data_IF_311803866845
#
_entry.id   IF_311803866845
#
_cell.length_a   1.000
_cell.length_b   1.000
_cell.length_c   1.000
_cell.angle_alpha   90.00
_cell.angle_beta   90.00
_cell.angle_gamma   90.00
#
_symmetry.space_group_name_H-M   'P 1'
#
loop_
_entity.id
_entity.type
_entity.pdbx_description
1 polymer ?
#
# COMPACT_ATOMS: atom_id res chain seq x y z
N UNK A 1 9.09 -23.44 7.37
CA UNK A 1 9.74 -22.26 7.16
C UNK A 1 10.73 -22.42 7.51
N UNK A 2 12.08 -21.55 6.95
CA UNK A 2 13.50 -21.60 7.96
C UNK A 2 13.76 -20.06 8.07
N UNK A 3 14.37 -20.34 8.71
CA UNK A 3 14.83 -18.50 9.26
C UNK A 3 16.96 -18.42 9.13
N UNK A 4 16.94 -17.65 8.64
CA UNK A 4 18.53 -17.66 8.48
C UNK A 4 18.60 -16.33 8.10
N UNK A 5 20.19 -16.07 8.07
CA UNK A 5 20.55 -14.62 7.84
C UNK A 5 19.63 -13.26 7.84
N UNK A 6 18.65 -13.10 8.91
CA UNK A 6 17.59 -12.13 8.80
C UNK A 6 16.40 -12.69 8.00
N UNK A 7 16.74 -13.52 7.17
CA UNK A 7 15.16 -13.92 6.39
C UNK A 7 14.26 -14.92 6.77
N UNK A 8 13.31 -14.74 6.75
CA UNK A 8 11.99 -15.86 7.06
C UNK A 8 11.66 -16.25 5.55
N UNK A 9 11.70 -17.62 5.27
CA UNK A 9 11.46 -18.09 4.01
C UNK A 9 10.29 -19.36 4.44
N UNK A 10 9.30 -19.06 3.87
CA UNK A 10 8.13 -20.06 3.62
C UNK A 10 8.22 -20.86 1.84
N UNK A 11 8.24 -21.94 2.32
CA UNK A 11 8.00 -22.63 1.11
C UNK A 11 7.10 -23.76 1.26
N UNK A 12 6.68 -24.29 -0.01
CA UNK A 12 5.52 -24.84 -0.43
C UNK A 12 5.92 -25.78 -1.81
N UNK A 13 4.79 -26.65 -2.26
CA UNK A 13 4.96 -26.86 -3.69
C UNK A 13 4.10 -25.92 -4.18
N UNK A 14 5.21 -25.61 -5.40
CA UNK A 14 5.14 -24.79 -6.51
C UNK A 14 4.97 -22.91 -5.77
N UNK A 15 5.37 -22.70 -4.48
CA UNK A 15 5.56 -21.27 -4.37
C UNK A 15 7.09 -21.30 -3.39
N UNK A 16 6.98 -20.11 -3.36
CA UNK A 16 8.39 -19.70 -2.49
C UNK A 16 8.08 -18.34 -1.93
N UNK A 17 7.78 -17.78 -0.36
CA UNK A 17 7.78 -16.42 0.46
C UNK A 17 8.78 -16.59 1.35
N UNK A 18 9.34 -14.63 0.98
CA UNK A 18 10.25 -14.40 1.48
C UNK A 18 9.98 -13.20 2.51
N UNK A 19 10.42 -13.03 3.81
CA UNK A 19 10.55 -11.78 4.64
C UNK A 19 11.69 -11.32 4.94
N UNK A 20 12.33 -10.00 5.06
CA UNK A 20 13.11 -9.60 5.74
C UNK A 20 12.92 -9.01 7.27
N UNK A 21 13.96 -9.38 7.69
CA UNK A 21 13.56 -9.08 9.56
C UNK A 21 13.24 -7.87 9.55
N UNK A 22 14.67 -7.46 9.28
CA UNK A 22 15.27 -6.16 9.43
C UNK A 22 14.32 -5.08 8.82
N UNK A 23 13.72 -5.22 7.55
CA UNK A 23 13.03 -3.98 6.86
C UNK A 23 10.98 -4.70 7.16
N UNK A 24 11.15 -5.77 7.56
CA UNK A 24 10.11 -6.41 7.95
C UNK A 24 9.28 -6.41 7.20
N UNK A 25 9.51 -6.37 5.32
CA UNK A 25 8.77 -6.72 4.44
C UNK A 25 8.58 -7.85 4.04
N UNK A 26 7.79 -8.26 3.11
CA UNK A 26 8.14 -9.32 2.21
C UNK A 26 8.27 -8.44 1.02
N UNK A 27 9.60 -9.57 0.58
CA UNK A 27 10.48 -8.79 -0.41
C UNK A 27 10.82 -9.89 -1.34
N UNK A 28 10.05 -11.48 -1.34
CA UNK A 28 9.85 -12.35 -2.63
C UNK A 28 8.90 -12.95 -2.52
N UNK A 29 7.76 -12.77 -3.36
CA UNK A 29 6.63 -14.38 -3.62
C UNK A 29 7.21 -14.52 -5.33
N UNK A 30 7.49 -15.59 -5.57
CA UNK A 30 7.19 -16.72 -6.41
C UNK A 30 5.96 -17.38 -6.64
N UNK A 31 5.38 -18.00 -7.25
CA UNK A 31 4.16 -18.76 -7.17
C UNK A 31 4.54 -19.41 -9.32
N UNK A 32 3.99 -20.92 -8.92
CA UNK A 32 4.09 -21.54 -10.41
C UNK A 32 5.26 -21.01 -11.15
N UNK A 33 7.08 -20.92 -10.89
CA UNK A 33 8.04 -20.79 -10.88
C UNK A 33 8.11 -18.91 -11.36
N UNK A 34 7.36 -18.43 -11.55
CA UNK A 34 7.28 -16.93 -12.09
C UNK A 34 7.56 -15.90 -10.33
N UNK A 35 8.32 -14.67 -10.37
CA UNK A 35 8.03 -14.03 -9.92
C UNK A 35 6.73 -13.02 -9.67
N UNK A 36 5.90 -12.95 -8.44
CA UNK A 36 5.04 -12.04 -8.68
C UNK A 36 4.84 -10.21 -8.50
N UNK A 37 6.11 -10.22 -7.29
CA UNK A 37 6.52 -8.59 -7.27
C UNK A 37 7.46 -8.40 -7.89
N UNK A 38 7.31 -7.00 -8.25
CA UNK A 38 8.69 -6.66 -8.50
C UNK A 38 9.18 -5.33 -7.24
N UNK A 39 8.15 -5.15 -6.39
CA UNK A 39 8.30 -4.69 -5.00
C UNK A 39 7.46 -4.91 -3.89
N UNK A 40 8.09 -5.01 -3.17
CA UNK A 40 7.68 -5.23 -1.56
C UNK A 40 6.05 -4.26 -1.41
N UNK A 41 4.78 -4.50 -0.62
CA UNK A 41 3.99 -4.58 -0.24
C UNK A 41 4.49 -3.31 0.90
N UNK A 42 3.77 -2.06 0.56
CA UNK A 42 4.11 -1.29 1.66
C UNK A 42 3.37 -0.11 1.73
N UNK A 43 2.50 0.12 3.40
CA UNK A 43 1.63 1.17 3.40
C UNK A 43 1.81 2.59 2.61
N UNK A 44 0.84 2.87 2.00
CA UNK A 44 0.59 3.69 1.27
C UNK A 44 -0.36 4.77 1.94
N UNK A 45 -0.16 6.18 2.68
CA UNK A 45 -0.90 7.09 3.35
C UNK A 45 -1.21 8.40 2.57
N UNK A 46 -0.63 8.70 1.53
CA UNK A 46 -0.38 9.59 0.45
C UNK A 46 -0.92 9.46 -0.86
N UNK A 47 -1.83 10.46 -1.50
CA UNK A 47 -2.19 10.40 -3.12
C UNK A 47 -1.36 11.67 -3.61
N UNK A 48 -1.11 11.82 -5.04
CA UNK A 48 -0.91 12.94 -5.54
C UNK A 48 -2.11 14.18 -5.31
N UNK A 49 -2.02 15.37 -4.91
CA UNK A 49 -2.83 16.14 -4.61
C UNK A 49 -3.78 16.33 -6.46
N UNK A 50 -5.20 16.18 -5.86
CA UNK A 50 -5.85 16.96 -7.14
C UNK A 50 -6.03 18.53 -6.84
N UNK A 51 -6.55 19.12 -8.05
CA UNK A 51 -6.41 20.97 -8.00
C UNK A 51 -7.57 20.72 -7.02
N UNK A 52 -8.69 20.02 -6.21
CA UNK A 52 -9.49 20.01 -5.42
C UNK A 52 -8.36 20.36 -3.41
N UNK A 53 -7.38 19.82 -4.12
CA UNK A 53 -6.73 19.71 -3.03
C UNK A 53 -5.51 20.34 -2.97
N UNK A 54 -5.04 20.97 -4.06
CA UNK A 54 -4.30 22.21 -4.49
C UNK A 54 -5.00 23.34 -4.07
N UNK A 55 -5.99 23.93 -4.37
CA UNK A 55 -7.19 25.05 -4.39
C UNK A 55 -6.59 26.26 -5.26
N UNK A 56 -6.55 27.30 -4.67
CA UNK A 56 -5.24 27.99 -4.55
C UNK A 56 -4.44 28.57 -4.28
N UNK A 57 -3.81 27.12 -3.94
CA UNK A 57 -2.11 27.25 -3.55
C UNK A 57 -0.87 27.42 -4.48
N UNK A 58 -0.43 27.76 -4.97
CA UNK A 58 0.83 28.66 -5.86
C UNK A 58 1.82 28.04 -5.06
N UNK A 59 2.89 27.95 -6.07
CA UNK A 59 4.38 27.31 -5.88
C UNK A 59 5.35 28.37 -4.64
N UNK A 60 4.69 29.56 -5.11
CA UNK A 60 5.40 30.95 -4.13
C UNK A 60 4.68 30.90 -3.09
N UNK A 61 3.04 31.38 -3.30
CA UNK A 61 2.28 31.87 -2.57
C UNK A 61 1.53 30.34 -2.25
N UNK A 62 1.90 29.27 -0.69
CA UNK A 62 1.28 28.25 -0.16
C UNK A 62 -0.53 29.15 0.06
N UNK A 63 -1.71 28.60 0.21
CA UNK A 63 -3.18 28.87 0.71
C UNK A 63 -2.80 28.07 2.55
N UNK A 64 -3.01 28.48 3.71
CA UNK A 64 -2.85 27.33 4.43
C UNK A 64 -3.50 26.64 4.56
N UNK A 65 -5.30 27.07 3.80
CA UNK A 65 -6.69 26.55 4.03
C UNK A 65 -6.42 25.23 3.28
N UNK A 66 -5.62 24.79 2.06
CA UNK A 66 -5.77 23.75 1.58
C UNK A 66 -5.21 22.62 1.99
N UNK A 67 -6.10 21.30 1.47
CA UNK A 67 -5.45 19.99 1.53
C UNK A 67 -4.05 19.98 1.17
N UNK A 68 -3.36 20.66 0.47
CA UNK A 68 -2.09 20.20 0.09
C UNK A 68 -1.08 21.04 1.31
N UNK A 69 -1.28 21.87 1.67
CA UNK A 69 -1.19 22.78 2.51
C UNK A 69 -0.68 22.60 3.82
N UNK A 70 -2.01 21.83 4.21
CA UNK A 70 -1.76 21.11 5.52
C UNK A 70 -1.29 19.51 5.66
N UNK A 71 -1.44 18.62 4.58
CA UNK A 71 -0.73 17.99 4.58
C UNK A 71 0.90 17.93 4.66
N UNK A 72 1.24 18.65 4.11
CA UNK A 72 2.95 19.17 3.82
C UNK A 72 2.85 19.68 4.85
N UNK A 73 2.49 20.57 5.69
CA UNK A 73 2.55 21.29 7.55
C UNK A 73 2.68 19.79 8.17
N UNK A 74 2.31 18.89 7.81
CA UNK A 74 2.22 17.83 8.45
C UNK A 74 3.04 16.57 8.71
N UNK A 75 3.58 16.94 7.45
CA UNK A 75 4.90 16.31 7.15
C UNK A 75 4.07 15.17 6.28
N UNK A 76 3.04 14.74 6.20
CA UNK A 76 2.33 13.27 5.13
C UNK A 76 3.32 12.93 4.47
N UNK A 77 3.79 14.13 3.40
CA UNK A 77 4.29 13.96 1.77
C UNK A 77 5.64 13.32 2.28
N UNK A 78 5.90 13.21 3.63
CA UNK A 78 7.91 13.16 3.94
C UNK A 78 7.88 12.17 5.09
N UNK A 79 6.84 11.23 4.86
CA UNK A 79 6.62 9.88 6.15
C UNK A 79 8.00 9.27 5.90
N UNK A 80 8.68 9.38 7.13
CA UNK A 80 10.12 8.15 7.51
C UNK A 80 9.53 7.06 8.13
N UNK A 81 9.43 5.67 7.60
CA UNK A 81 9.31 4.91 7.73
C UNK A 81 10.27 3.79 8.08
N UNK A 82 10.03 3.34 9.80
CA UNK A 82 10.68 2.14 10.44
C UNK A 82 10.19 1.05 10.51
N UNK A 83 10.23 -0.02 10.32
CA UNK A 83 10.16 -1.39 11.08
C UNK A 83 10.69 -1.58 12.55
N UNK A 84 9.70 -1.61 13.81
CA UNK A 84 10.31 -1.63 14.88
C UNK A 84 9.79 -2.69 15.37
N UNK A 85 9.65 -3.72 14.89
CA UNK A 85 9.49 -5.51 15.03
C UNK A 85 8.96 -6.44 14.56
N UNK A 86 9.41 -7.32 14.01
CA UNK A 86 9.29 -8.92 13.41
C UNK A 86 9.09 -9.82 13.88
N UNK A 87 7.94 -10.72 13.94
CA UNK A 87 7.85 -11.80 14.47
C UNK A 87 7.49 -12.76 13.19
N UNK A 88 8.13 -14.05 13.42
CA UNK A 88 7.59 -15.05 12.57
C UNK A 88 7.68 -16.51 13.17
N UNK A 89 6.14 -17.22 13.11
CA UNK A 89 6.16 -17.93 13.67
C UNK A 89 5.43 -19.62 12.57
N UNK A 90 6.01 -20.30 12.66
CA UNK A 90 5.54 -21.81 12.07
C UNK A 90 4.33 -22.88 13.03
N UNK A 91 2.76 -22.75 12.62
CA UNK A 91 1.80 -23.45 13.09
C UNK A 91 1.94 -24.67 12.16
N UNK A 92 0.65 -25.69 12.73
CA UNK A 92 0.74 -26.71 11.79
C UNK A 92 0.48 -27.10 10.36
N UNK A 93 -0.53 -25.71 10.08
CA UNK A 93 -0.83 -25.56 8.53
C UNK A 93 -0.69 -24.16 7.93
N UNK A 94 -0.22 -23.47 8.96
CA UNK A 94 0.24 -21.80 8.38
C UNK A 94 1.56 -21.37 8.87
N UNK A 95 2.20 -20.03 8.62
CA UNK A 95 3.06 -19.72 9.43
C UNK A 95 2.52 -18.14 9.55
N UNK A 96 2.77 -17.80 10.36
CA UNK A 96 1.89 -16.17 11.04
C UNK A 96 3.57 -15.61 10.69
N UNK A 97 3.23 -13.96 10.35
CA UNK A 97 4.76 -13.50 10.42
C UNK A 97 3.80 -12.05 10.51
N UNK A 98 4.83 -11.24 11.59
CA UNK A 98 3.90 -9.79 12.45
C UNK A 98 5.17 -8.97 11.78
N UNK A 99 4.60 -7.79 11.23
CA UNK A 99 5.25 -6.86 10.76
C UNK A 99 4.77 -5.30 11.45
N UNK A 100 5.30 -4.50 12.36
CA UNK A 100 5.12 -3.84 12.76
C UNK A 100 6.04 -2.26 12.51
N UNK A 101 5.31 -1.07 12.37
CA UNK A 101 6.05 -0.24 11.51
C UNK A 101 5.86 0.97 12.11
N UNK A 102 6.50 1.95 12.43
CA UNK A 102 7.19 3.17 13.11
C UNK A 102 6.72 4.76 11.36
N UNK A 103 6.00 5.46 11.54
CA UNK A 103 6.02 6.51 10.33
C UNK A 103 6.14 7.86 11.16
N UNK A 104 7.38 8.41 11.02
CA UNK A 104 7.57 9.79 11.66
C UNK A 104 7.43 10.99 10.66
N UNK A 105 7.13 12.16 11.07
CA UNK A 105 7.07 13.23 10.66
C UNK A 105 7.58 14.37 11.74
N UNK A 106 8.45 15.51 11.10
CA UNK A 106 9.44 15.99 11.54
C UNK A 106 10.03 15.46 13.15
N UNK A 107 10.62 14.51 13.02
CA UNK A 107 11.17 13.59 14.31
C UNK A 107 10.32 13.21 15.19
N UNK A 108 8.69 13.65 15.13
CA UNK A 108 7.93 12.52 16.08
C UNK A 108 7.23 11.40 14.82
N UNK A 109 7.37 10.59 15.98
CA UNK A 109 6.07 9.23 15.66
C UNK A 109 4.48 10.04 15.52
N UNK A 110 4.09 9.47 14.18
CA UNK A 110 3.09 9.60 13.85
C UNK A 110 1.26 9.00 13.12
N UNK A 111 2.08 7.78 13.13
CA UNK A 111 1.14 6.98 12.58
C UNK A 111 2.15 5.42 12.67
N UNK A 112 1.31 4.13 13.27
CA UNK A 112 1.79 3.03 13.69
C UNK A 112 1.42 1.80 12.71
N UNK A 113 1.58 1.14 12.09
CA UNK A 113 1.11 0.03 11.35
C UNK A 113 0.96 -1.13 11.78
N UNK A 114 0.16 -2.10 11.96
CA UNK A 114 1.03 -3.57 11.80
C UNK A 114 0.48 -4.70 10.94
N UNK A 115 1.26 -5.07 9.78
CA UNK A 115 0.69 -6.28 9.01
C UNK A 115 0.77 -7.51 9.85
N UNK A 116 -0.18 -8.06 9.79
CA UNK A 116 -0.53 -9.48 9.85
C UNK A 116 -0.48 -10.09 8.96
N UNK A 117 0.26 -11.57 8.86
CA UNK A 117 0.30 -12.11 7.25
C UNK A 117 -0.04 -13.72 7.66
N UNK A 118 -0.84 -14.41 7.12
CA UNK A 118 -0.91 -16.09 7.19
C UNK A 118 -0.40 -16.38 5.87
N UNK A 119 0.30 -17.30 5.91
CA UNK A 119 0.49 -17.98 4.77
C UNK A 119 0.05 -19.31 4.91
N UNK A 120 -0.46 -19.97 4.07
CA UNK A 120 -1.01 -21.33 4.81
C UNK A 120 -0.32 -22.38 3.83
N UNK A 121 -0.66 -23.50 3.47
CA UNK A 121 -0.05 -24.71 2.71
C UNK A 121 0.07 -24.58 1.38
N UNK A 122 -0.73 -24.30 0.89
CA UNK A 122 -1.31 -24.15 -0.70
C UNK A 122 -0.72 -22.56 -1.27
N UNK A 123 0.41 -21.24 -0.35
CA UNK A 123 0.96 -20.93 -0.80
C UNK A 123 -0.57 -19.03 -1.00
N UNK A 124 -1.54 -19.65 -0.38
CA UNK A 124 -2.29 -18.46 -0.07
C UNK A 124 -2.04 -17.73 0.92
N UNK A 125 -1.93 -15.82 0.60
CA UNK A 125 -1.19 -15.36 1.82
C UNK A 125 -2.63 -14.34 2.35
N UNK A 126 -2.75 -14.56 3.41
CA UNK A 126 -3.86 -13.53 3.90
C UNK A 126 -3.35 -12.47 4.50
N UNK A 127 -3.40 -11.13 4.51
CA UNK A 127 -3.29 -9.65 5.14
C UNK A 127 -4.14 -9.43 5.45
N UNK A 128 -3.69 -9.19 6.93
CA UNK A 128 -4.70 -7.53 7.50
C UNK A 128 -3.57 -6.57 8.22
N UNK A 129 -4.09 -5.80 7.99
CA UNK A 129 -3.75 -4.47 8.34
C UNK A 129 -4.18 -3.52 9.11
N UNK A 130 -3.61 -3.11 10.82
CA UNK A 130 -4.20 -2.19 11.65
C UNK A 130 -3.24 -0.91 11.72
N UNK A 131 -4.04 -0.15 11.21
CA UNK A 131 -3.31 1.56 11.23
C UNK A 131 -3.79 2.35 12.44
N UNK A 132 -3.08 3.04 13.61
CA UNK A 132 -2.95 3.85 14.58
C UNK A 132 -2.71 5.09 14.15
N UNK A 133 -3.10 6.03 13.75
CA UNK A 133 -2.64 7.64 13.73
C UNK A 133 -2.76 7.85 15.08
N UNK A 134 -1.48 9.48 14.76
CA UNK A 134 -2.10 9.98 16.59
C UNK A 134 -2.69 11.28 16.01
N UNK A 135 -3.34 11.43 17.48
CA UNK A 135 -3.95 12.36 17.49
C UNK A 135 -3.35 13.98 17.07
N UNK A 136 -4.09 14.47 16.49
CA UNK A 136 -3.38 15.82 15.91
C UNK A 136 -2.92 15.84 14.59
N UNK A 137 -3.01 14.71 14.13
CA UNK A 137 -2.33 14.35 12.53
C UNK A 137 -4.04 15.31 11.64
N UNK A 138 -3.61 15.63 10.52
CA UNK A 138 -4.74 15.84 9.72
C UNK A 138 -5.46 14.15 8.99
N UNK A 139 -6.87 14.20 8.37
CA UNK A 139 -7.25 13.31 7.84
C UNK A 139 -6.39 13.13 6.66
N UNK A 140 -5.91 11.68 6.62
CA UNK A 140 -4.73 11.24 5.56
C UNK A 140 -5.24 11.05 4.22
N UNK A 141 -5.24 11.27 3.13
CA UNK A 141 -5.53 11.53 1.69
C UNK A 141 -6.10 9.98 1.47
N UNK A 142 -5.59 9.01 1.96
CA UNK A 142 -5.57 7.25 2.25
C UNK A 142 -5.00 6.79 3.26
N UNK A 143 -5.31 5.36 3.51
CA UNK A 143 -4.89 4.52 4.18
C UNK A 143 -5.62 3.15 3.09
N UNK A 144 -4.21 2.51 2.94
CA UNK A 144 -3.78 1.29 2.07
C UNK A 144 -2.48 1.05 1.74
N UNK A 145 -2.07 -0.06 0.85
CA UNK A 145 -1.18 -0.30 0.36
C UNK A 145 -0.38 0.01 -0.76
N UNK A 146 0.54 0.22 -1.26
CA UNK A 146 1.00 -0.21 -2.83
C UNK A 146 2.52 -1.24 -2.99
N UNK A 147 2.23 -1.42 -4.20
CA UNK A 147 3.63 -2.40 -4.70
C UNK A 147 3.36 -2.60 -6.16
N UNK A 148 4.72 -2.94 -6.71
CA UNK A 148 4.68 -3.38 -8.20
C UNK A 148 4.69 -4.77 -8.21
N UNK A 149 3.61 -5.69 -9.35
CA UNK A 149 3.62 -6.97 -9.66
C UNK A 149 4.41 -6.82 -10.88
N UNK A 150 5.07 -8.31 -11.20
CA UNK A 150 5.56 -8.24 -12.44
C UNK A 150 4.29 -8.11 -13.73
N UNK A 151 5.13 -7.60 -14.59
CA UNK A 151 4.38 -7.15 -15.59
C UNK A 151 4.50 -8.16 -16.61
N UNK A 152 2.60 -8.59 -16.54
CA UNK A 152 2.56 -9.30 -17.56
C UNK A 152 1.07 -9.53 -18.23
N UNK A 153 0.20 -8.71 -17.76
CA UNK A 153 -1.13 -8.72 -18.05
C UNK A 153 -1.59 -7.31 -18.52
N UNK A 154 -2.50 -7.04 -19.45
CA UNK A 154 -2.79 -6.30 -20.49
C UNK A 154 -4.08 -5.57 -19.84
N UNK A 155 -4.58 -6.66 -19.08
CA UNK A 155 -6.30 -6.45 -18.80
C UNK A 155 -6.57 -6.49 -17.50
N UNK A 156 -7.57 -5.92 -16.87
CA UNK A 156 -7.73 -5.73 -14.90
C UNK A 156 -9.38 -6.45 -15.57
N UNK A 157 -9.44 -7.01 -14.68
CA UNK A 157 -10.59 -8.36 -14.49
C UNK A 157 -11.12 -7.23 -12.81
N UNK A 158 -12.09 -6.79 -12.35
CA UNK A 158 -12.90 -6.67 -10.86
C UNK A 158 -14.07 -7.00 -11.32
N UNK A 159 -14.38 -7.49 -9.61
CA UNK A 159 -15.98 -7.27 -9.13
C UNK A 159 -16.40 -5.91 -8.45
N UNK A 160 -17.30 -5.33 -8.45
CA UNK A 160 -16.81 -3.78 -8.18
C UNK A 160 -17.86 -2.57 -8.78
N UNK A 161 -17.78 -1.41 -7.94
CA UNK A 161 -18.15 0.03 -8.89
C UNK A 161 -17.41 0.04 -9.71
N UNK A 162 -17.95 0.18 -10.97
CA UNK A 162 -17.67 0.37 -12.28
C UNK A 162 -18.25 1.10 -13.57
N UNK A 163 -17.93 1.00 -15.25
CA UNK A 163 -16.62 0.74 -14.89
C UNK A 163 -14.92 1.92 -14.80
N UNK A 164 -16.36 2.66 -14.88
CA UNK A 164 -15.49 4.45 -14.86
C UNK A 164 -14.95 4.92 -13.39
N UNK A 165 -13.62 5.38 -13.01
CA UNK A 165 -13.40 6.15 -12.47
C UNK A 165 -14.24 6.82 -11.47
N UNK A 166 -14.32 6.26 -9.93
CA UNK A 166 -15.38 6.57 -9.21
C UNK A 166 -14.45 6.58 -7.67
N UNK A 167 -14.93 7.55 -6.71
CA UNK A 167 -14.18 7.70 -5.67
C UNK A 167 -15.96 7.97 -4.40
N UNK A 168 -15.34 7.79 -3.15
CA UNK A 168 -16.55 7.59 -2.22
C UNK A 168 -17.40 9.18 -2.45
N UNK A 169 -16.98 10.32 -2.74
CA UNK A 169 -18.29 11.54 -2.89
C UNK A 169 -18.79 11.33 -4.53
N UNK A 170 -18.35 10.38 -5.23
CA UNK A 170 -18.50 10.61 -6.64
C UNK A 170 -18.45 9.23 -7.72
N UNK A 171 -20.00 8.51 -6.74
CA UNK A 171 -20.33 7.05 -7.84
C UNK A 171 -21.51 6.29 -7.53
N UNK A 172 -22.17 7.78 -7.73
CA UNK A 172 -23.47 7.34 -8.33
C UNK A 172 -23.81 6.64 -9.99
N UNK A 173 -23.02 7.15 -10.49
CA UNK A 173 -23.76 6.72 -11.90
C UNK A 173 -22.60 5.40 -11.91
N UNK A 174 -21.74 5.45 -10.90
CA UNK A 174 -21.53 3.82 -11.10
C UNK A 174 -22.05 2.50 -10.76
N UNK A 175 -22.15 1.11 -10.95
CA UNK A 175 -23.10 0.05 -10.51
C UNK A 175 -21.87 -1.17 -10.11
N UNK A 176 -21.77 -2.19 -8.99
CA UNK A 176 -21.76 -3.10 -9.12
C UNK A 176 -21.95 -4.10 -9.83
N UNK A 177 -21.05 -4.78 -10.30
CA UNK A 177 -20.94 -5.80 -11.41
C UNK A 177 -19.47 -6.45 -11.41
N UNK A 178 -19.58 -7.53 -12.68
CA UNK A 178 -18.60 -7.86 -13.24
C UNK A 178 -17.88 -6.94 -14.39
N UNK A 179 -16.52 -6.00 -13.73
CA UNK A 179 -15.53 -5.38 -15.21
C UNK A 179 -14.72 -5.58 -15.86
N UNK A 180 -14.47 -5.97 -16.98
CA UNK A 180 -13.14 -5.90 -17.52
C UNK A 180 -12.40 -5.02 -18.31
N UNK A 181 -11.67 -4.65 -18.45
CA UNK A 181 -10.38 -3.28 -18.82
C UNK A 181 -9.24 -3.45 -19.02
N UNK A 182 -8.50 -2.99 -20.09
CA UNK A 182 -7.48 -2.43 -20.38
C UNK A 182 -6.70 -2.11 -19.67
N UNK A 183 -5.38 -1.66 -19.67
CA UNK A 183 -4.34 -1.14 -18.24
C UNK A 183 -4.58 0.35 -18.46
N UNK A 184 -4.87 0.85 -20.16
CA UNK A 184 -4.75 2.39 -20.71
C UNK A 184 -6.22 2.87 -20.21
N UNK A 185 -7.24 1.84 -19.76
CA UNK A 185 -8.58 2.16 -19.48
C UNK A 185 -8.70 2.35 -17.88
N UNK A 186 -8.04 1.60 -17.52
CA UNK A 186 -7.55 2.19 -15.80
C UNK A 186 -7.16 3.86 -15.49
N UNK A 187 -6.45 4.28 -16.55
CA UNK A 187 -5.82 5.43 -16.21
C UNK A 187 -6.95 6.52 -17.04
N UNK A 188 -6.95 7.92 -15.78
CA UNK A 188 -8.23 8.67 -16.45
C UNK A 188 -6.54 10.10 -16.69
N UNK A 189 -6.85 10.33 -18.65
CA UNK A 189 -5.98 11.37 -18.69
C UNK A 189 -6.23 12.98 -18.14
N UNK A 190 -6.42 13.38 -16.94
CA UNK A 190 -6.65 14.58 -16.68
C UNK A 190 -5.16 15.42 -17.31
N UNK A 191 -6.07 16.69 -17.50
CA UNK A 191 -4.57 17.86 -18.47
C UNK A 191 -3.82 18.31 -18.03
N UNK A 192 -4.11 18.42 -16.11
CA UNK A 192 -3.47 18.43 -15.58
C UNK A 192 -2.73 17.35 -14.63
N UNK A 193 -1.76 16.78 -15.12
CA UNK A 193 -0.76 15.55 -14.37
C UNK A 193 -0.45 15.43 -13.01
N UNK A 194 -0.99 15.19 -12.43
CA UNK A 194 -0.50 14.91 -10.67
C UNK A 194 -0.04 13.68 -10.85
N UNK A 195 1.55 13.62 -10.53
CA UNK A 195 2.17 12.73 -10.74
C UNK A 195 2.77 12.61 -9.00
N UNK A 196 2.47 11.19 -8.85
CA UNK A 196 3.61 10.44 -7.63
C UNK A 196 5.01 10.86 -7.75
N UNK A 197 5.63 11.38 -7.00
CA UNK A 197 7.24 11.13 -6.74
C UNK A 197 7.92 9.87 -6.38
#
# INVERSE_FOLDING_TARGET
MTQLDGISRIEGEGFDVEFDAQSGLLTKWTADGESKLNSAPVDNFYRAPIDNDIGTSEADKMDPNTWLAIWKTAGVMDLERRCTGFNAHQLNDCCLIESCFMYSAHGRDVIASQWRYRVDSKGEIEVDVEVNIAKGMPSLPRIGMEFTVSDKASEVHFFGKGPHENYLDRQLSTWVGQHRQSLDEMHTDYVSQVKMA
#
